data_IF_813196153161
#
_entry.id   IF_813196153161
#
_cell.length_a   1.000
_cell.length_b   1.000
_cell.length_c   1.000
_cell.angle_alpha   90.00
_cell.angle_beta   90.00
_cell.angle_gamma   90.00
#
_symmetry.space_group_name_H-M   'P 1'
#
loop_
_entity.id
_entity.type
_entity.pdbx_description
1 polymer ?
#
# COMPACT_ATOMS: atom_id res chain seq x y z
N UNK A 1 9.42 5.92 21.10
CA UNK A 1 7.40 6.10 20.66
C UNK A 1 8.36 6.46 19.30
N UNK A 2 8.94 7.23 18.67
CA UNK A 2 9.01 7.60 17.29
C UNK A 2 9.22 6.44 16.28
N UNK A 3 10.09 5.80 16.44
CA UNK A 3 10.61 4.78 15.63
C UNK A 3 9.23 3.56 15.54
N UNK A 4 8.36 2.98 16.44
CA UNK A 4 7.10 2.60 16.72
C UNK A 4 6.17 3.19 15.56
N UNK A 5 5.61 4.03 15.68
CA UNK A 5 4.99 4.76 14.47
C UNK A 5 5.24 4.69 13.05
N UNK A 6 6.18 4.77 12.83
CA UNK A 6 7.05 4.50 11.80
C UNK A 6 6.93 3.32 10.96
N UNK A 7 7.41 2.39 11.69
CA UNK A 7 6.55 0.56 11.80
C UNK A 7 5.24 0.37 11.64
N UNK A 8 4.46 0.74 11.97
CA UNK A 8 2.92 0.91 12.07
C UNK A 8 2.35 0.98 10.62
N UNK A 9 3.17 2.06 10.35
CA UNK A 9 2.60 2.51 8.84
C UNK A 9 3.15 1.83 7.82
N UNK A 10 4.32 1.99 7.90
CA UNK A 10 5.08 0.53 7.10
C UNK A 10 4.41 -0.66 7.01
N UNK A 11 3.95 -1.55 7.73
CA UNK A 11 2.77 -2.77 8.05
C UNK A 11 2.32 -2.82 7.31
N UNK A 12 1.06 -1.78 7.46
CA UNK A 12 -0.10 -1.50 6.75
C UNK A 12 -0.37 -1.69 5.69
N UNK A 13 0.88 -0.63 5.13
CA UNK A 13 1.02 -0.58 3.74
C UNK A 13 1.17 -2.07 2.53
N UNK A 14 1.86 -2.90 3.64
CA UNK A 14 2.13 -4.15 3.18
C UNK A 14 0.93 -5.27 3.02
N UNK A 15 0.15 -5.07 3.99
CA UNK A 15 -1.30 -5.83 4.04
C UNK A 15 -2.53 -4.91 3.28
N UNK A 16 -2.15 -4.23 2.83
CA UNK A 16 -3.47 -3.20 2.18
C UNK A 16 -2.89 -3.40 0.78
N UNK A 17 -1.79 -3.68 -0.02
CA UNK A 17 -1.44 -3.62 -1.19
C UNK A 17 -1.70 -4.52 -1.86
N UNK A 18 -1.82 -6.37 -0.71
CA UNK A 18 -2.32 -7.24 -1.44
C UNK A 18 -3.60 -7.88 -1.65
N UNK A 19 -4.76 -6.86 -0.99
CA UNK A 19 -5.60 -6.85 -1.01
C UNK A 19 -6.19 -5.97 -2.47
N UNK A 20 -5.79 -5.46 -2.91
CA UNK A 20 -6.29 -4.35 -4.14
C UNK A 20 -5.86 -5.14 -5.52
N UNK A 21 -4.87 -5.97 -5.53
CA UNK A 21 -4.34 -6.42 -6.66
C UNK A 21 -4.70 -7.99 -6.80
N UNK A 22 -5.67 -8.52 -5.36
CA UNK A 22 -6.08 -9.91 -5.65
C UNK A 22 -7.37 -9.89 -6.44
N UNK A 23 -7.97 -8.78 -6.40
CA UNK A 23 -9.69 -9.14 -6.81
C UNK A 23 -9.94 -8.82 -8.54
N UNK A 24 -9.03 -9.18 -8.92
CA UNK A 24 -9.09 -10.02 -10.05
C UNK A 24 -8.76 -11.47 -10.31
N UNK A 25 -8.72 -12.00 -9.58
CA UNK A 25 -8.58 -13.42 -9.39
C UNK A 25 -9.49 -14.41 -8.81
N UNK A 26 -10.07 -15.58 -9.43
CA UNK A 26 -11.05 -16.73 -8.92
C UNK A 26 -10.00 -16.98 -7.73
N UNK A 27 -10.94 -17.34 -6.66
CA UNK A 27 -10.25 -17.67 -5.67
C UNK A 27 -10.50 -19.34 -6.05
N UNK A 28 -9.04 -19.64 -6.29
CA UNK A 28 -8.63 -21.48 -6.74
C UNK A 28 -8.31 -21.55 -5.58
N UNK A 29 -8.82 -22.88 -4.82
CA UNK A 29 -8.20 -23.39 -3.51
C UNK A 29 -6.17 -23.47 -3.89
N UNK A 30 -6.18 -23.01 -3.14
CA UNK A 30 -4.36 -22.77 -3.56
C UNK A 30 -3.56 -23.89 -2.75
N UNK A 31 -3.32 -24.70 -3.57
CA UNK A 31 -2.45 -25.84 -2.65
C UNK A 31 -1.38 -25.18 -1.96
N UNK A 32 -1.17 -25.50 -0.65
CA UNK A 32 -0.59 -25.11 0.23
C UNK A 32 1.00 -24.94 0.41
N UNK A 33 1.71 -23.69 -0.32
CA UNK A 33 3.32 -23.62 -0.30
C UNK A 33 3.57 -22.90 -1.45
N UNK A 34 3.02 -22.80 -2.83
CA UNK A 34 3.57 -21.72 -4.07
C UNK A 34 4.11 -20.37 -3.19
N UNK A 35 4.97 -20.28 -3.63
CA UNK A 35 5.63 -19.05 -3.15
C UNK A 35 5.05 -17.90 -4.32
N UNK A 36 4.30 -16.57 -4.05
CA UNK A 36 4.25 -15.23 -4.69
C UNK A 36 4.28 -14.43 -4.93
N UNK A 37 5.26 -13.85 -5.56
CA UNK A 37 5.29 -12.23 -5.05
C UNK A 37 4.35 -11.18 -6.43
N UNK A 38 3.93 -9.72 -6.28
CA UNK A 38 3.42 -8.85 -7.25
C UNK A 38 4.14 -8.73 -8.77
N UNK A 39 3.35 -9.67 -9.40
CA UNK A 39 4.19 -9.23 -11.03
C UNK A 39 4.70 -7.79 -11.21
N UNK A 40 3.73 -6.96 -10.45
CA UNK A 40 3.67 -5.77 -10.97
C UNK A 40 3.14 -4.53 -9.80
N UNK A 41 3.36 -3.76 -9.96
CA UNK A 41 3.21 -2.53 -8.66
C UNK A 41 3.35 -1.10 -9.04
N UNK A 42 2.83 -0.43 -8.78
CA UNK A 42 2.80 1.66 -8.90
C UNK A 42 2.96 2.37 -8.06
N UNK A 43 3.98 3.02 -7.38
CA UNK A 43 4.69 3.68 -6.59
C UNK A 43 4.55 5.37 -6.59
N UNK A 44 4.22 5.96 -6.14
CA UNK A 44 4.70 7.53 -6.47
C UNK A 44 6.29 7.30 -5.84
N UNK A 45 6.33 9.10 -6.25
CA UNK A 45 7.76 9.32 -5.92
C UNK A 45 7.80 9.60 -4.27
N UNK A 46 8.91 9.24 -3.53
CA UNK A 46 8.63 9.37 -1.90
C UNK A 46 7.95 8.30 -1.54
N UNK A 47 7.81 7.22 -2.31
CA UNK A 47 6.90 6.29 -1.46
C UNK A 47 8.19 5.01 -1.07
N UNK A 48 7.56 4.48 0.39
CA UNK A 48 8.78 3.63 1.40
C UNK A 48 7.89 2.29 1.71
N UNK A 49 7.56 1.37 1.00
CA UNK A 49 6.79 0.62 1.50
C UNK A 49 7.42 -0.97 1.18
N UNK A 50 6.84 -1.57 2.23
CA UNK A 50 7.37 -3.16 1.77
C UNK A 50 5.90 -4.33 1.63
N UNK A 51 7.01 -4.87 0.55
CA UNK A 51 5.93 -5.87 -0.03
C UNK A 51 6.38 -7.35 0.33
N UNK A 52 5.53 -8.20 0.90
CA UNK A 52 5.69 -9.77 1.52
C UNK A 52 5.49 -10.36 0.04
N UNK A 53 6.40 -11.81 0.63
CA UNK A 53 6.35 -12.84 -0.21
C UNK A 53 5.16 -13.35 0.17
N UNK A 54 4.03 -14.11 -0.57
CA UNK A 54 3.33 -14.51 0.03
C UNK A 54 3.43 -15.87 -0.12
N UNK A 55 3.14 -16.83 1.11
CA UNK A 55 3.50 -18.17 1.51
C UNK A 55 4.80 -18.44 1.87
N UNK A 56 5.96 -17.56 1.80
CA UNK A 56 7.11 -17.52 2.54
C UNK A 56 7.03 -17.61 4.16
N UNK A 57 7.94 -18.42 4.46
CA UNK A 57 8.17 -19.07 5.85
C UNK A 57 9.65 -18.68 6.61
N UNK A 58 9.33 -18.67 7.78
CA UNK A 58 11.27 -18.12 8.67
C UNK A 58 12.15 -18.22 7.77
N UNK A 59 11.96 -19.99 7.61
CA UNK A 59 13.71 -20.10 7.80
C UNK A 59 13.47 -20.08 5.82
N UNK A 60 13.06 -19.64 5.01
CA UNK A 60 13.23 -19.20 3.47
C UNK A 60 14.45 -17.96 3.61
N UNK A 61 14.76 -17.81 2.57
CA UNK A 61 15.92 -16.74 2.35
C UNK A 61 15.93 -16.16 1.14
N UNK A 62 15.75 -14.70 1.17
CA UNK A 62 15.85 -13.77 0.09
C UNK A 62 17.10 -13.42 -0.44
N UNK A 63 17.92 -13.97 -2.22
CA UNK A 63 18.99 -14.07 -2.67
C UNK A 63 18.96 -12.94 -3.58
N UNK A 64 20.05 -12.39 -3.96
CA UNK A 64 19.99 -11.97 -5.32
C UNK A 64 19.21 -10.79 -5.58
N UNK A 65 18.34 -9.90 -4.74
CA UNK A 65 17.88 -8.60 -4.27
C UNK A 65 18.56 -7.84 -5.25
N UNK A 66 17.69 -7.47 -6.62
CA UNK A 66 18.65 -6.34 -7.35
C UNK A 66 17.11 -5.59 -7.61
N UNK A 67 17.36 -3.72 -8.09
CA UNK A 67 16.77 -3.12 -9.06
C UNK A 67 17.41 -2.92 -10.26
N UNK A 68 16.89 -2.69 -11.33
CA UNK A 68 17.55 -2.64 -12.51
C UNK A 68 17.43 -1.39 -13.23
N UNK A 69 17.22 -0.12 -12.17
CA UNK A 69 17.40 1.07 -12.19
C UNK A 69 17.40 2.16 -10.78
N UNK A 70 18.64 1.87 -10.16
CA UNK A 70 18.47 2.49 -8.68
C UNK A 70 18.19 3.59 -8.43
N UNK A 71 18.38 5.06 -9.92
CA UNK A 71 17.64 5.76 -9.80
C UNK A 71 16.72 6.45 -9.62
N UNK A 72 15.43 5.18 -10.16
CA UNK A 72 14.25 5.25 -9.91
C UNK A 72 13.69 4.83 -8.97
N UNK A 73 14.28 2.98 -8.08
CA UNK A 73 13.62 1.96 -7.14
C UNK A 73 15.43 2.05 -6.60
N UNK A 74 15.04 2.04 -5.60
CA UNK A 74 16.08 1.16 -4.75
C UNK A 74 15.28 -0.05 -4.01
N UNK A 75 15.71 -1.38 -3.35
CA UNK A 75 14.92 -2.30 -3.03
C UNK A 75 16.09 -3.00 -1.78
N UNK A 76 15.50 -3.39 -0.83
CA UNK A 76 16.66 -4.09 0.55
C UNK A 76 15.55 -4.83 1.01
N UNK A 77 16.07 -6.00 1.89
CA UNK A 77 15.25 -6.75 2.63
C UNK A 77 14.78 -5.65 4.05
N UNK A 78 13.77 -5.87 4.37
CA UNK A 78 13.09 -5.34 5.30
C UNK A 78 13.81 -5.78 6.65
N UNK A 79 14.20 -5.12 7.46
CA UNK A 79 15.05 -5.57 8.51
C UNK A 79 13.81 -5.50 9.88
N UNK A 80 12.18 -5.33 9.70
CA UNK A 80 11.40 -5.31 10.42
C UNK A 80 10.41 -6.18 10.82
N UNK A 81 10.02 -7.03 9.51
CA UNK A 81 9.53 -8.35 8.81
C UNK A 81 10.37 -9.08 8.43
N UNK A 82 10.13 -10.57 9.15
CA UNK A 82 10.68 -11.82 8.66
C UNK A 82 11.57 -11.62 7.63
N UNK A 83 12.39 -12.04 7.23
CA UNK A 83 13.19 -12.20 6.12
C UNK A 83 12.34 -12.30 4.90
N UNK A 84 10.96 -12.13 4.39
CA UNK A 84 10.21 -12.25 3.39
C UNK A 84 9.46 -10.99 3.54
N UNK A 85 9.61 -9.43 3.04
CA UNK A 85 9.08 -8.25 2.89
C UNK A 85 10.55 -8.04 2.79
N UNK A 86 10.42 -7.17 0.98
CA UNK A 86 11.12 -6.60 0.04
C UNK A 86 10.83 -4.94 0.58
N UNK A 87 11.62 -4.14 1.11
CA UNK A 87 11.14 -2.36 1.39
C UNK A 87 11.61 -2.05 0.01
N UNK A 88 10.89 -1.32 -0.64
CA UNK A 88 10.93 -0.69 -1.80
C UNK A 88 11.07 1.13 -2.00
N UNK A 89 12.10 2.23 -2.34
CA UNK A 89 11.85 3.24 -2.10
C UNK A 89 12.16 3.78 -3.34
N UNK A 90 10.93 4.08 -3.93
CA UNK A 90 10.46 5.48 -4.88
C UNK A 90 11.32 6.37 -5.14
N UNK A 91 12.30 6.92 -6.07
CA UNK A 91 13.46 8.22 -5.73
C UNK A 91 12.78 9.13 -7.45
N UNK A 92 11.97 8.76 -8.17
CA UNK A 92 12.15 9.58 -8.91
C UNK A 92 10.94 8.42 -10.17
N UNK A 93 10.17 9.47 -10.83
CA UNK A 93 9.41 8.97 -11.82
C UNK A 93 9.88 8.11 -12.73
N UNK A 94 9.55 7.16 -13.57
CA UNK A 94 10.33 5.86 -14.24
C UNK A 94 9.90 4.59 -14.01
N UNK A 95 10.40 3.62 -14.66
CA UNK A 95 9.91 2.34 -14.22
C UNK A 95 11.09 1.47 -14.35
N UNK A 96 11.02 0.89 -13.10
CA UNK A 96 12.37 -0.66 -12.71
C UNK A 96 11.76 -1.85 -12.74
N UNK A 97 12.65 -2.70 -13.11
CA UNK A 97 12.31 -4.49 -12.57
C UNK A 97 13.26 -4.70 -11.29
N UNK A 98 11.84 -4.99 -10.50
CA UNK A 98 13.16 -5.94 -9.14
C UNK A 98 13.04 -7.41 -9.94
N UNK A 99 14.31 -7.79 -8.94
CA UNK A 99 14.53 -9.39 -9.48
C UNK A 99 15.01 -9.59 -8.29
N UNK A 100 14.69 -11.25 -7.86
CA UNK A 100 15.61 -11.68 -6.93
C UNK A 100 14.96 -13.00 -6.64
N UNK A 101 16.01 -14.48 -5.68
CA UNK A 101 15.70 -15.39 -5.57
C UNK A 101 15.21 -15.88 -4.43
N UNK A 102 14.16 -16.78 -3.96
CA UNK A 102 13.65 -17.48 -2.65
C UNK A 102 14.29 -18.54 -2.39
N UNK A 103 15.28 -19.25 -1.57
CA UNK A 103 15.44 -20.18 -1.57
C UNK A 103 15.05 -21.08 0.11
N UNK A 104 14.20 -21.73 -0.39
CA UNK A 104 12.91 -22.92 0.85
C UNK A 104 14.28 -23.37 1.57
N UNK A 105 13.46 -24.07 2.90
CA UNK A 105 14.83 -24.76 3.87
C UNK A 105 14.91 -25.92 3.08
N UNK A 106 13.88 -26.56 2.50
CA UNK A 106 14.12 -28.09 1.38
C UNK A 106 15.24 -27.80 -0.03
N UNK A 107 15.91 -27.01 0.16
CA UNK A 107 16.72 -26.44 -1.24
C UNK A 107 16.27 -26.00 -2.23
N UNK A 108 15.08 -25.70 -2.37
CA UNK A 108 13.74 -25.80 -3.71
C UNK A 108 14.17 -24.02 -3.51
N UNK A 109 14.68 -23.29 -5.01
CA UNK A 109 14.44 -22.44 -5.21
C UNK A 109 13.74 -21.75 -6.60
N UNK A 110 13.14 -20.26 -5.94
CA UNK A 110 11.85 -19.89 -6.88
C UNK A 110 12.90 -18.35 -7.25
N UNK A 111 12.45 -18.17 -8.51
CA UNK A 111 12.73 -17.05 -9.23
C UNK A 111 11.91 -15.56 -9.55
N UNK A 112 11.59 -14.54 -8.95
CA UNK A 112 10.72 -13.59 -9.09
C UNK A 112 11.04 -12.02 -10.06
N UNK A 113 10.72 -11.80 -10.95
CA UNK A 113 11.04 -10.73 -11.55
C UNK A 113 9.46 -9.85 -11.17
N UNK A 114 9.28 -8.63 -10.71
CA UNK A 114 8.49 -7.30 -10.65
C UNK A 114 8.85 -6.02 -11.58
N UNK A 115 7.20 -5.87 -12.36
CA UNK A 115 7.86 -4.29 -13.19
C UNK A 115 7.01 -3.46 -12.00
N UNK A 116 8.17 -2.17 -11.31
CA UNK A 116 7.82 -1.43 -10.29
C UNK A 116 7.74 -0.21 -11.88
N UNK A 117 6.48 0.44 -11.46
CA UNK A 117 6.84 2.14 -11.95
C UNK A 117 6.30 3.05 -10.85
N UNK A 118 7.57 3.78 -11.42
CA UNK A 118 7.19 5.29 -10.47
C UNK A 118 6.79 6.44 -11.08
N UNK A 119 5.31 7.07 -10.17
CA UNK A 119 5.00 8.39 -11.04
C UNK A 119 5.17 9.56 -10.03
N UNK A 120 5.12 10.75 -10.05
CA UNK A 120 5.26 11.96 -9.90
C UNK A 120 3.29 11.39 -9.51
N UNK A 121 2.99 11.66 -7.93
CA UNK A 121 2.08 11.64 -7.59
C UNK A 121 0.95 13.08 -7.65
N UNK A 122 0.11 13.14 -7.23
CA UNK A 122 -0.92 14.14 -8.00
C UNK A 122 -2.26 13.94 -6.92
N UNK A 123 -2.38 14.90 -5.84
CA UNK A 123 -3.63 14.60 -5.24
C UNK A 123 -5.16 14.54 -6.38
N UNK A 124 -5.81 13.19 -5.89
CA UNK A 124 -6.76 12.84 -7.05
C UNK A 124 -8.41 13.92 -6.33
N UNK A 125 -8.11 14.36 -5.15
CA UNK A 125 -9.03 15.13 -4.72
C UNK A 125 -9.43 16.44 -5.23
N UNK A 126 -10.81 16.32 -5.07
CA UNK A 126 -11.44 17.88 -5.08
C UNK A 126 -11.80 18.64 -4.34
N UNK A 127 -12.49 17.26 -3.45
CA UNK A 127 -12.98 17.20 -2.14
C UNK A 127 -12.31 16.04 -1.07
N UNK A 128 -11.97 16.24 0.08
CA UNK A 128 -11.56 14.90 0.69
C UNK A 128 -12.23 15.63 2.47
N UNK A 129 -12.99 15.62 3.20
CA UNK A 129 -13.95 15.81 4.38
C UNK A 129 -14.15 14.61 5.18
N UNK A 130 -13.84 14.76 6.46
CA UNK A 130 -14.37 13.59 7.28
C UNK A 130 -14.83 14.72 9.27
N UNK A 131 -15.72 14.97 8.97
CA UNK A 131 -17.07 15.51 9.91
C UNK A 131 -16.97 16.75 9.68
N UNK A 132 -16.49 17.53 10.23
CA UNK A 132 -16.35 19.04 9.62
C UNK A 132 -15.40 19.78 9.12
N UNK A 133 -14.29 18.76 9.09
CA UNK A 133 -12.53 18.97 8.91
C UNK A 133 -12.58 18.15 7.54
N UNK A 134 -11.69 19.33 6.36
CA UNK A 134 -11.55 19.65 5.30
C UNK A 134 -9.97 18.68 5.16
N UNK A 135 -9.30 17.34 4.63
CA UNK A 135 -8.02 17.06 4.32
C UNK A 135 -7.68 17.57 2.93
N UNK A 136 -8.04 18.01 2.03
CA UNK A 136 -7.59 18.33 1.08
C UNK A 136 -6.24 18.37 0.64
N UNK A 137 -6.24 19.31 0.84
CA UNK A 137 -4.88 19.95 1.02
C UNK A 137 -3.35 18.88 1.81
N UNK A 138 -4.26 18.40 2.57
CA UNK A 138 -3.03 16.96 3.20
C UNK A 138 -2.22 16.22 1.81
N UNK A 139 -3.45 15.92 1.04
CA UNK A 139 -3.00 15.20 -0.01
C UNK A 139 -2.41 15.99 -0.93
N UNK A 140 -2.31 17.33 -0.67
CA UNK A 140 -1.31 17.53 -2.23
C UNK A 140 0.64 17.36 -2.25
N UNK A 141 0.81 17.16 -0.62
CA UNK A 141 2.23 16.49 0.04
C UNK A 141 2.51 15.04 -0.36
N UNK A 142 1.04 14.13 -0.28
CA UNK A 142 1.30 12.95 0.27
C UNK A 142 0.01 12.47 0.14
N UNK A 143 0.00 10.79 -0.60
CA UNK A 143 -1.02 9.65 -0.27
C UNK A 143 -1.48 9.79 1.09
N UNK A 144 -0.94 10.24 2.39
CA UNK A 144 -0.87 10.17 3.69
C UNK A 144 -1.64 11.42 4.17
N UNK A 145 -2.91 11.18 4.57
CA UNK A 145 -3.28 12.50 5.19
C UNK A 145 -3.20 11.58 6.86
N UNK A 146 -3.61 12.61 8.00
CA UNK A 146 -4.13 12.27 9.39
C UNK A 146 -4.47 13.05 9.65
N UNK A 147 -5.57 12.70 10.79
CA UNK A 147 -6.90 13.53 11.80
C UNK A 147 -5.56 13.66 12.74
N UNK A 148 -6.19 14.88 12.96
CA UNK A 148 -5.07 16.15 14.13
C UNK A 148 -6.27 15.26 15.56
N UNK A 149 -6.07 14.76 15.92
CA UNK A 149 -6.82 14.33 17.12
C UNK A 149 -5.99 12.84 17.81
N UNK A 150 -5.41 12.73 19.20
CA UNK A 150 -5.51 11.49 19.96
C UNK A 150 -6.75 11.13 20.12
N UNK A 151 -7.60 10.74 19.68
CA UNK A 151 -8.75 10.29 20.58
C UNK A 151 -9.87 10.00 19.26
N UNK A 152 -10.55 9.22 19.71
CA UNK A 152 -11.73 8.50 18.69
C UNK A 152 -12.91 9.60 18.21
N UNK A 153 -12.99 9.51 16.89
CA UNK A 153 -13.05 10.64 15.75
C UNK A 153 -14.41 10.18 15.40
N UNK A 154 -16.14 10.28 15.63
CA UNK A 154 -17.15 10.04 14.73
C UNK A 154 -17.42 11.01 13.87
N UNK A 155 -17.32 10.83 12.54
CA UNK A 155 -17.27 11.72 11.34
C UNK A 155 -18.30 11.26 10.20
N UNK A 156 -19.00 12.24 9.38
CA UNK A 156 -18.84 12.16 7.81
C UNK A 156 -18.14 12.09 7.05
N UNK A 157 -17.95 10.90 6.10
CA UNK A 157 -16.85 10.83 5.31
C UNK A 157 -17.41 11.39 3.69
N UNK A 158 -16.84 12.96 3.28
CA UNK A 158 -17.28 12.63 1.91
C UNK A 158 -15.99 12.85 1.04
N UNK A 159 -15.99 12.45 0.08
CA UNK A 159 -14.43 12.21 -0.86
C UNK A 159 -15.25 12.56 -2.51
N UNK A 160 -14.55 13.57 -2.93
CA UNK A 160 -14.85 14.27 -4.82
C UNK A 160 -13.57 14.10 -5.44
N UNK A 161 -14.11 13.57 -6.24
CA UNK A 161 -11.99 13.55 -7.25
C UNK A 161 -12.70 14.79 -8.04
N UNK A 162 -10.92 15.11 -8.94
CA UNK A 162 -10.45 15.77 -9.78
C UNK A 162 -11.11 14.97 -11.41
N UNK A 163 -11.55 16.30 -12.18
CA UNK A 163 -11.15 16.11 -13.13
C UNK A 163 -10.23 14.50 -13.31
N UNK A 164 -10.26 13.47 -14.13
CA UNK A 164 -9.26 12.68 -14.82
C UNK A 164 -9.37 11.54 -13.83
N UNK A 165 -9.75 11.71 -12.67
CA UNK A 165 -9.51 10.69 -11.72
C UNK A 165 -11.06 9.79 -11.54
N UNK A 166 -11.02 8.70 -10.92
CA UNK A 166 -12.30 8.07 -10.48
C UNK A 166 -11.95 7.23 -9.62
N UNK A 167 -12.85 7.41 -8.23
CA UNK A 167 -13.30 6.61 -6.93
C UNK A 167 -13.74 5.70 -7.22
N UNK A 168 -12.96 4.53 -6.74
CA UNK A 168 -13.32 3.16 -7.18
C UNK A 168 -13.63 2.21 -5.95
N UNK A 169 -13.16 3.28 -5.11
CA UNK A 169 -13.60 2.59 -3.78
C UNK A 169 -13.06 2.99 -2.05
N UNK A 170 -14.30 3.09 -1.25
CA UNK A 170 -13.81 3.75 0.25
C UNK A 170 -13.78 2.25 0.88
N UNK A 171 -13.03 2.53 2.10
CA UNK A 171 -12.58 1.09 2.86
C UNK A 171 -12.36 1.83 4.37
N UNK A 172 -13.45 1.60 5.32
CA UNK A 172 -13.01 1.60 6.78
C UNK A 172 -12.48 0.33 7.21
N UNK A 173 -10.52 0.27 7.85
CA UNK A 173 -9.77 -0.43 7.98
C UNK A 173 -9.23 -0.42 9.19
N UNK A 174 -8.49 -1.85 9.98
CA UNK A 174 -8.42 -1.97 11.02
C UNK A 174 -6.89 -2.01 10.86
N UNK A 175 -6.22 -1.25 12.31
CA UNK A 175 -4.90 -1.93 12.16
C UNK A 175 -4.34 -3.27 12.77
N UNK A 176 -3.39 -4.12 11.77
CA UNK A 176 -2.89 -5.29 12.57
C UNK A 176 -3.86 -6.26 12.56
N UNK A 177 -5.44 -6.27 12.15
CA UNK A 177 -6.19 -7.39 11.84
C UNK A 177 -6.48 -7.75 10.28
N UNK A 178 -5.68 -6.77 8.99
CA UNK A 178 -6.16 -6.60 7.64
C UNK A 178 -7.39 -6.85 7.73
N UNK A 179 -8.48 -6.43 8.68
CA UNK A 179 -10.30 -6.60 8.30
C UNK A 179 -10.12 -5.15 7.70
N UNK A 180 -10.82 -4.88 6.87
CA UNK A 180 -11.45 -3.77 5.78
C UNK A 180 -12.67 -3.96 5.55
N UNK A 181 -13.95 -2.72 5.46
CA UNK A 181 -15.35 -3.10 5.27
C UNK A 181 -15.47 -1.70 4.08
N UNK A 182 -16.00 -2.26 2.66
CA UNK A 182 -15.71 -1.73 2.29
C UNK A 182 -17.18 0.03 2.81
N UNK A 183 -17.04 0.82 2.58
CA UNK A 183 -18.32 1.94 2.73
C UNK A 183 -18.52 2.77 1.59
N UNK A 184 -19.88 3.44 1.66
CA UNK A 184 -20.63 4.13 0.59
C UNK A 184 -19.69 5.64 1.05
N UNK A 185 -19.65 6.44 -0.17
CA UNK A 185 -19.54 7.53 -0.02
C UNK A 185 -20.64 8.49 0.81
N UNK A 186 -20.36 9.64 1.58
CA UNK A 186 -21.57 9.94 3.05
C UNK A 186 -21.78 8.80 3.69
N UNK A 187 -20.94 7.89 4.27
CA UNK A 187 -20.99 7.45 5.64
C UNK A 187 -20.47 7.79 6.82
N UNK A 188 -21.23 7.19 7.92
CA UNK A 188 -20.80 7.57 9.03
C UNK A 188 -19.35 6.70 9.54
N UNK A 189 -18.30 6.88 9.61
CA UNK A 189 -17.76 6.18 10.55
C UNK A 189 -16.94 6.80 11.83
N UNK A 190 -16.71 5.96 12.38
CA UNK A 190 -15.30 6.06 13.46
C UNK A 190 -13.62 5.82 13.32
N UNK A 191 -13.11 6.94 13.24
CA UNK A 191 -11.18 6.40 13.27
C UNK A 191 -11.14 7.12 14.32
N UNK A 192 -9.81 6.21 15.11
CA UNK A 192 -9.18 6.25 16.20
C UNK A 192 -7.76 5.93 15.72
N UNK A 193 -6.98 5.82 16.78
CA UNK A 193 -5.28 4.77 16.55
C UNK A 193 -5.45 3.73 15.74
N UNK A 194 -6.58 2.73 16.36
CA UNK A 194 -6.71 1.52 15.60
C UNK A 194 -7.54 1.56 14.36
N UNK A 195 -7.89 2.62 13.35
CA UNK A 195 -8.37 2.80 12.42
C UNK A 195 -7.85 3.90 11.52
N UNK A 196 -8.28 2.90 10.32
CA UNK A 196 -7.82 4.48 9.22
C UNK A 196 -8.67 4.32 7.95
N UNK A 197 -9.00 4.92 7.01
CA UNK A 197 -9.75 5.00 6.21
C UNK A 197 -8.76 5.21 4.88
N UNK A 198 -9.08 4.24 3.59
CA UNK A 198 -8.15 3.75 2.75
C UNK A 198 -9.47 4.03 1.30
N UNK A 199 -9.41 5.22 0.37
CA UNK A 199 -9.81 5.48 -0.88
C UNK A 199 -9.29 4.84 -2.03
N UNK A 200 -9.57 4.30 -2.46
CA UNK A 200 -8.70 3.64 -3.79
C UNK A 200 -9.78 4.55 -5.21
N UNK A 201 -8.81 4.66 -6.01
CA UNK A 201 -9.10 5.82 -7.35
C UNK A 201 -8.54 5.16 -8.39
N UNK A 202 -8.67 5.29 -9.64
CA UNK A 202 -7.95 5.12 -10.73
C UNK A 202 -7.92 6.34 -11.75
N UNK A 203 -6.62 6.61 -12.28
CA UNK A 203 -6.37 7.74 -13.11
C UNK A 203 -7.20 6.98 -14.49
N UNK A 204 -7.58 7.97 -15.09
CA UNK A 204 -8.58 7.63 -16.55
C UNK A 204 -7.16 7.72 -17.41
N UNK A 205 -6.79 9.11 -17.58
CA UNK A 205 -5.63 9.12 -18.42
C UNK A 205 -4.34 8.36 -18.57
N UNK A 206 -3.72 8.01 -17.21
CA UNK A 206 -2.82 6.99 -17.31
C UNK A 206 -2.40 5.50 -17.10
N UNK A 207 -4.09 4.83 -17.02
CA UNK A 207 -4.46 3.64 -16.28
C UNK A 207 -3.91 3.23 -15.40
N UNK A 208 -3.99 3.73 -14.08
CA UNK A 208 -3.15 2.86 -13.14
C UNK A 208 -4.39 3.10 -11.97
N UNK A 209 -4.30 2.44 -10.82
CA UNK A 209 -5.26 2.20 -9.87
C UNK A 209 -4.03 2.84 -8.46
N UNK A 210 -4.22 3.83 -7.76
CA UNK A 210 -4.16 3.72 -6.73
C UNK A 210 -4.50 4.46 -5.40
N UNK A 211 -4.19 4.28 -4.19
CA UNK A 211 -4.20 4.46 -2.71
C UNK A 211 -4.12 5.29 -2.24
N UNK A 212 -4.97 5.91 -1.35
CA UNK A 212 -4.45 7.28 -0.55
C UNK A 212 -4.96 6.78 1.08
N UNK A 213 -4.60 7.60 2.12
CA UNK A 213 -5.06 7.04 3.61
C UNK A 213 -5.38 8.10 4.24
N UNK A 214 -6.15 8.61 4.61
CA UNK A 214 -6.74 9.19 6.04
C UNK A 214 -6.38 8.16 7.55
N UNK A 215 -5.71 8.32 8.42
CA UNK A 215 -5.18 7.66 9.46
C UNK A 215 -6.21 8.17 10.69
N UNK A 216 -6.62 7.70 11.50
CA UNK A 216 -6.60 7.86 13.12
C UNK A 216 -5.14 7.94 13.45
N UNK A 217 -4.86 9.01 14.62
CA UNK A 217 -3.92 9.12 15.87
C UNK A 217 -4.22 8.96 17.09
#
# INVERSE_FOLDING_TARGET
>A
MKRAKKLIVALVLALTFIATNLAAAPATVQAAGTLRFAKSATLAKGDDVGYGIINSVKSDKILSLKSSNTKVLTVKKSPFMDDYTIQMKAKKPGTSVISFKVKRKNGKVYSFKSKIRVIKYTNPFSKYTFGNKNYTKQFDKSRFAKIDSKSRKKGKINVTVKKGFKLTGLYWCEYGTGKSKKIKNGSTITLDSMHYLQATYKSTSMNYSYVTYLNGV
#
